data_IF_001673836280
#
_entry.id   IF_001673836280
#
_cell.length_a   1.000
_cell.length_b   1.000
_cell.length_c   1.000
_cell.angle_alpha   90.00
_cell.angle_beta   90.00
_cell.angle_gamma   90.00
#
_symmetry.space_group_name_H-M   'P 1'
#
loop_
_entity.id
_entity.type
_entity.pdbx_description
1 polymer ?
#
# COMPACT_ATOMS: atom_id res chain seq x y z
N UNK A 1 8.70 4.24 12.10
CA UNK A 1 7.52 4.00 11.45
C UNK A 1 6.85 2.79 11.25
N UNK A 2 6.04 2.44 12.23
CA UNK A 2 5.15 1.25 12.17
C UNK A 2 4.68 1.32 10.88
N UNK A 3 4.41 2.83 10.63
CA UNK A 3 3.39 2.59 9.28
C UNK A 3 3.41 1.48 8.21
N UNK A 4 5.00 0.92 7.89
CA UNK A 4 4.81 -0.04 7.15
C UNK A 4 4.03 -1.45 7.35
N UNK A 5 4.14 -1.44 8.74
CA UNK A 5 3.39 -2.91 9.28
C UNK A 5 2.21 -2.53 9.49
N UNK A 6 1.64 -0.93 9.47
CA UNK A 6 0.44 -0.62 9.67
C UNK A 6 -0.40 -0.81 7.69
N UNK A 7 0.14 -0.22 7.11
CA UNK A 7 -0.35 -0.43 5.71
C UNK A 7 -0.64 -2.12 5.38
N UNK A 8 0.13 -2.94 5.47
CA UNK A 8 0.34 -4.10 5.22
C UNK A 8 -0.71 -5.18 5.78
N UNK A 9 -1.20 -4.61 7.65
CA UNK A 9 -2.20 -5.35 8.08
C UNK A 9 -3.41 -4.59 7.53
N UNK A 10 -3.37 -3.20 7.04
CA UNK A 10 -5.01 -2.62 6.34
C UNK A 10 -5.25 -4.07 5.50
N UNK A 11 -4.03 -4.03 4.24
CA UNK A 11 -4.69 -4.73 3.29
C UNK A 11 -4.79 -6.08 3.07
N UNK A 12 -3.94 -6.59 4.59
CA UNK A 12 -4.27 -8.23 4.81
C UNK A 12 -5.79 -8.08 5.18
N UNK A 13 -6.53 -7.33 6.18
CA UNK A 13 -7.67 -7.20 6.72
C UNK A 13 -8.63 -6.94 5.41
N UNK A 14 -8.24 -6.23 4.58
CA UNK A 14 -9.44 -5.71 3.31
C UNK A 14 -9.41 -7.25 2.44
N UNK A 15 -8.35 -7.79 1.85
CA UNK A 15 -7.93 -8.77 1.14
C UNK A 15 -8.80 -10.17 2.15
N UNK A 16 -8.67 -10.26 3.82
CA UNK A 16 -9.49 -11.31 4.48
C UNK A 16 -10.93 -11.28 4.50
N UNK A 17 -11.20 -9.79 4.00
CA UNK A 17 -12.69 -9.26 4.13
C UNK A 17 -13.38 -9.49 3.09
N UNK A 18 -12.61 -9.24 1.74
CA UNK A 18 -13.10 -9.90 0.38
C UNK A 18 -12.82 -11.23 0.02
N UNK A 19 -11.93 -11.84 0.81
CA UNK A 19 -12.18 -13.37 1.07
C UNK A 19 -13.59 -14.18 1.84
N UNK A 20 -13.78 -13.59 2.14
CA UNK A 20 -15.52 -13.58 2.68
C UNK A 20 -16.36 -14.00 1.48
N UNK A 21 -16.42 -12.97 0.70
CA UNK A 21 -17.04 -12.95 -0.37
C UNK A 21 -16.70 -13.40 -1.44
N UNK A 22 -15.29 -13.93 -1.74
CA UNK A 22 -14.66 -14.18 -2.95
C UNK A 22 -13.88 -15.49 -3.07
N UNK A 23 -14.61 -16.77 -2.95
CA UNK A 23 -13.84 -18.49 -2.72
C UNK A 23 -12.56 -18.36 -3.38
N UNK A 24 -12.28 -17.73 -4.61
CA UNK A 24 -10.73 -18.05 -5.38
C UNK A 24 -9.63 -16.92 -4.77
N UNK A 25 -9.84 -16.15 -3.66
CA UNK A 25 -9.48 -15.48 -2.95
C UNK A 25 -8.95 -15.85 -1.79
N UNK A 26 -7.27 -17.30 -2.03
CA UNK A 26 -6.87 -18.00 -1.34
C UNK A 26 -5.67 -17.24 -0.74
N UNK A 27 -4.94 -17.53 0.70
CA UNK A 27 -4.11 -17.27 1.58
C UNK A 27 -3.16 -16.39 1.02
N UNK A 28 -2.13 -17.14 -0.20
CA UNK A 28 -1.41 -16.55 -1.43
C UNK A 28 -2.26 -15.43 -2.02
N UNK A 29 -2.90 -15.43 -2.64
CA UNK A 29 -3.71 -13.85 -2.81
C UNK A 29 -3.92 -12.69 -2.02
N UNK A 30 -3.76 -13.08 -0.53
CA UNK A 30 -4.11 -12.29 0.11
C UNK A 30 -2.70 -11.70 0.61
N UNK A 31 -1.95 -12.57 0.36
CA UNK A 31 0.00 -12.01 0.45
C UNK A 31 0.09 -11.15 -0.52
N UNK A 32 -0.39 -11.21 -1.70
CA UNK A 32 -0.11 -10.82 -2.76
C UNK A 32 -0.94 -9.13 -2.59
N UNK A 33 -2.10 -9.20 -2.26
CA UNK A 33 -2.64 -7.73 -1.33
C UNK A 33 -1.77 -7.16 -0.51
N UNK A 34 -1.09 -7.63 0.43
CA UNK A 34 0.01 -7.12 1.27
C UNK A 34 0.94 -6.84 0.46
N UNK A 35 1.86 -7.50 -0.30
CA UNK A 35 2.51 -6.75 -1.17
C UNK A 35 2.43 -5.58 -1.70
N UNK A 36 1.12 -5.47 -2.31
CA UNK A 36 0.39 -4.43 -3.03
C UNK A 36 1.18 -2.75 -1.98
N UNK A 37 1.23 -3.40 -0.59
CA UNK A 37 0.99 -1.95 0.29
C UNK A 37 2.34 -1.78 0.58
N UNK A 38 3.52 -2.39 -0.15
CA UNK A 38 4.60 -2.00 -0.04
C UNK A 38 5.19 -1.51 -1.19
N UNK A 39 4.29 -1.24 -2.11
CA UNK A 39 4.86 -0.63 -3.84
C UNK A 39 5.49 0.87 -3.27
N UNK A 40 4.03 2.35 -2.65
CA UNK A 40 4.54 3.10 -2.63
C UNK A 40 6.04 3.26 -1.60
N UNK A 41 5.53 2.36 -0.69
CA UNK A 41 6.84 2.35 0.51
C UNK A 41 8.43 2.50 -0.29
N UNK A 42 8.54 1.60 -1.52
CA UNK A 42 9.44 1.66 -2.47
C UNK A 42 9.87 2.83 -2.12
N UNK A 43 9.67 3.95 -2.00
CA UNK A 43 10.51 5.24 -1.72
C UNK A 43 11.61 5.57 -0.48
N UNK A 44 11.24 4.44 0.32
CA UNK A 44 12.05 4.10 1.60
C UNK A 44 13.60 3.83 1.14
N UNK A 45 13.72 3.71 -0.01
CA UNK A 45 15.16 3.50 -0.52
C UNK A 45 16.07 4.25 -0.67
N UNK A 46 15.15 6.36 -0.71
CA UNK A 46 15.92 6.83 -0.78
C UNK A 46 17.36 7.23 0.07
N UNK A 47 16.51 6.39 1.55
CA UNK A 47 17.63 6.40 2.83
C UNK A 47 18.83 5.37 3.04
N UNK A 48 18.91 4.69 1.54
CA UNK A 48 20.14 3.84 1.24
C UNK A 48 20.77 4.48 -0.08
N UNK A 49 20.03 4.81 -0.77
CA UNK A 49 20.39 5.51 -1.96
C UNK A 49 19.83 6.32 -2.34
N UNK A 50 20.15 8.17 -2.03
CA UNK A 50 19.83 9.01 -2.29
C UNK A 50 19.07 9.49 -3.28
N UNK A 51 18.55 10.78 -4.08
CA UNK A 51 17.91 11.19 -5.43
C UNK A 51 19.24 11.53 -5.82
N UNK A 52 20.22 12.13 -5.37
CA UNK A 52 20.94 13.05 -5.83
C UNK A 52 21.79 12.55 -6.54
N UNK A 53 22.74 11.06 -5.83
CA UNK A 53 23.12 9.86 -5.96
C UNK A 53 22.98 9.80 -7.33
N UNK A 54 21.56 8.98 -7.70
CA UNK A 54 21.19 8.57 -8.83
C UNK A 54 21.33 9.62 -10.09
N UNK A 55 20.70 10.73 -9.91
CA UNK A 55 20.64 11.86 -10.35
C UNK A 55 22.12 11.97 -10.80
N UNK A 56 23.17 12.30 -10.27
CA UNK A 56 24.91 12.19 -10.78
C UNK A 56 25.32 10.85 -11.49
N UNK A 57 24.45 9.89 -11.02
CA UNK A 57 24.85 8.71 -11.84
C UNK A 57 24.46 8.12 -13.15
N UNK A 58 22.93 8.46 -13.25
CA UNK A 58 21.97 8.47 -14.71
C UNK A 58 22.10 10.15 -15.33
N UNK A 59 22.52 11.12 -15.28
CA UNK A 59 22.54 12.51 -15.97
C UNK A 59 21.67 12.64 -16.37
N UNK A 60 20.00 12.09 -15.33
CA UNK A 60 18.95 12.61 -15.46
C UNK A 60 18.28 12.99 -14.29
N UNK A 61 17.32 13.72 -14.11
CA UNK A 61 16.73 14.37 -13.13
C UNK A 61 15.66 12.95 -12.48
N UNK A 62 16.05 13.05 -11.08
CA UNK A 62 15.64 11.28 -11.06
C UNK A 62 15.48 11.76 -9.26
N UNK A 63 13.61 11.54 -8.69
CA UNK A 63 13.67 11.31 -7.34
C UNK A 63 12.37 10.19 -7.69
N UNK A 64 12.72 9.88 -5.93
CA UNK A 64 12.14 8.50 -5.58
C UNK A 64 10.46 8.50 -5.27
N UNK A 65 10.08 10.16 -4.67
CA UNK A 65 8.84 10.56 -4.55
C UNK A 65 8.07 10.20 -5.32
N UNK A 66 8.25 10.19 -7.27
CA UNK A 66 7.66 9.56 -7.92
C UNK A 66 6.79 8.10 -7.84
N UNK A 67 7.25 7.67 -6.86
CA UNK A 67 6.70 6.14 -6.38
C UNK A 67 5.84 6.04 -5.76
N UNK A 68 5.00 7.01 -4.98
CA UNK A 68 4.49 7.85 -4.20
C UNK A 68 3.12 8.37 -4.76
N UNK A 69 3.65 8.25 -6.02
CA UNK A 69 2.33 9.00 -6.37
C UNK A 69 1.14 7.75 -7.12
N UNK A 70 -0.08 7.83 -7.31
CA UNK A 70 -1.05 7.18 -8.01
C UNK A 70 -0.21 6.43 -9.68
N UNK A 71 0.22 7.61 -10.22
CA UNK A 71 1.01 6.96 -11.75
C UNK A 71 2.23 6.50 -11.36
N UNK A 72 3.01 6.65 -10.21
CA UNK A 72 4.61 5.81 -9.91
C UNK A 72 3.54 4.16 -9.50
N UNK A 73 2.95 4.13 -8.60
CA UNK A 73 2.37 3.03 -7.56
C UNK A 73 1.39 2.01 -9.04
N UNK A 74 1.04 2.71 -10.03
CA UNK A 74 0.10 2.32 -11.06
C UNK A 74 1.24 1.41 -11.57
N UNK A 75 2.31 2.01 -12.20
CA UNK A 75 3.63 1.86 -13.27
C UNK A 75 3.78 0.56 -12.59
N UNK A 76 4.25 0.61 -11.39
CA UNK A 76 5.51 -0.47 -10.72
C UNK A 76 4.14 -1.58 -9.96
N UNK A 77 3.00 -1.32 -10.27
CA UNK A 77 1.97 -2.44 -10.34
C UNK A 77 1.77 -3.08 -11.79
N UNK A 78 2.03 -2.56 -12.47
CA UNK A 78 1.97 -3.10 -14.05
C UNK A 78 3.27 -3.75 -14.23
N UNK A 79 3.96 -3.38 -13.94
CA UNK A 79 5.69 -4.08 -13.93
C UNK A 79 5.50 -5.12 -13.41
N UNK A 80 5.24 -5.14 -11.75
CA UNK A 80 4.91 -6.38 -10.91
C UNK A 80 4.38 -7.62 -11.76
N UNK A 81 3.10 -6.98 -13.00
CA UNK A 81 2.39 -7.83 -13.34
C UNK A 81 3.00 -8.83 -14.42
N UNK A 82 3.82 -7.94 -15.01
CA UNK A 82 4.50 -8.64 -16.25
C UNK A 82 5.21 -9.70 -15.86
N UNK A 83 5.55 -10.01 -14.51
CA UNK A 83 6.30 -11.61 -14.07
C UNK A 83 5.19 -12.62 -13.53
N UNK A 84 4.27 -12.30 -13.72
CA UNK A 84 2.77 -13.35 -13.25
C UNK A 84 2.39 -14.02 -14.79
N UNK A 85 2.19 -15.13 -14.58
CA UNK A 85 1.68 -16.13 -15.16
C UNK A 85 0.30 -15.58 -16.01
N UNK A 86 0.03 -15.44 -16.97
CA UNK A 86 -1.63 -14.85 -17.98
C UNK A 86 -2.60 -15.17 -17.32
N UNK A 87 -2.52 -16.62 -16.41
CA UNK A 87 -4.00 -16.51 -16.36
C UNK A 87 -4.34 -15.81 -14.71
N UNK A 88 -3.45 -15.55 -14.11
CA UNK A 88 -3.82 -14.91 -12.76
C UNK A 88 -3.28 -13.39 -12.44
N UNK A 89 -2.64 -12.29 -14.07
CA UNK A 89 -2.64 -11.30 -13.98
C UNK A 89 -3.93 -10.10 -13.56
N UNK A 90 -4.97 -10.50 -13.84
CA UNK A 90 -6.24 -9.68 -13.49
C UNK A 90 -6.54 -9.70 -12.28
N UNK A 91 -6.40 -11.24 -11.33
CA UNK A 91 -6.39 -11.43 -10.07
C UNK A 91 -5.19 -10.45 -9.28
N UNK A 92 -3.78 -10.67 -9.44
CA UNK A 92 -2.90 -10.58 -9.19
C UNK A 92 -2.79 -8.66 -9.33
N UNK A 93 -2.97 -8.17 -10.20
CA UNK A 93 -3.35 -6.48 -10.82
C UNK A 93 -4.58 -5.92 -9.91
N UNK A 94 -5.31 -6.35 -9.78
CA UNK A 94 -6.53 -6.04 -9.17
C UNK A 94 -6.04 -6.36 -7.29
N UNK A 95 -5.38 -7.05 -6.54
CA UNK A 95 -5.07 -7.30 -5.40
C UNK A 95 -3.95 -6.52 -5.51
N UNK A 96 -2.74 -6.06 -6.09
CA UNK A 96 -1.93 -5.21 -6.08
C UNK A 96 -2.26 -4.09 -5.81
N UNK A 97 -2.91 -3.45 -6.67
CA UNK A 97 -3.59 -2.32 -6.68
C UNK A 97 -4.78 -2.00 -5.31
N UNK A 98 -5.23 -2.60 -4.65
CA UNK A 98 -6.32 -2.42 -3.63
C UNK A 98 -5.01 -2.92 -2.56
N UNK A 99 -3.94 -3.04 -2.38
CA UNK A 99 -2.96 -2.85 -1.52
C UNK A 99 -2.23 -1.93 -1.39
N UNK A 100 -1.84 -1.17 -2.85
CA UNK A 100 -1.25 0.03 -2.84
C UNK A 100 -2.10 1.17 -2.84
N UNK A 101 -3.59 0.79 -3.72
CA UNK A 101 -4.50 1.71 -3.01
C UNK A 101 -4.85 2.29 -1.61
N UNK A 102 -5.01 1.22 -0.50
CA UNK A 102 -5.11 1.31 1.11
C UNK A 102 -4.00 1.95 1.30
N UNK A 103 -2.61 1.98 0.91
CA UNK A 103 -1.70 2.68 1.23
C UNK A 103 -1.76 4.24 0.69
N UNK A 104 -2.06 4.14 -0.27
CA UNK A 104 -2.00 5.82 -0.69
C UNK A 104 -3.52 6.58 0.07
N UNK A 105 -4.38 5.45 0.14
CA UNK A 105 -5.56 6.02 1.16
C UNK A 105 -5.03 6.55 2.89
N UNK A 106 -4.24 5.57 2.82
CA UNK A 106 -3.97 6.05 4.63
C UNK A 106 -3.14 7.13 4.49
N UNK A 107 -2.05 7.21 3.57
CA UNK A 107 -1.40 8.45 3.75
C UNK A 107 -1.81 9.66 3.39
N UNK A 108 -2.70 9.64 2.51
CA UNK A 108 -3.83 10.82 2.59
C UNK A 108 -4.08 11.50 3.76
N UNK A 109 -4.33 10.43 4.57
CA UNK A 109 -4.64 10.32 6.37
C UNK A 109 -3.76 11.05 6.98
N UNK A 110 -3.06 11.21 6.62
CA UNK A 110 -1.58 11.49 7.06
C UNK A 110 -1.08 12.91 7.57
N UNK A 111 -0.85 13.35 8.49
CA UNK A 111 -0.94 15.00 8.97
C UNK A 111 0.69 15.57 8.63
N UNK A 112 0.41 16.58 7.51
CA UNK A 112 1.57 17.29 6.80
C UNK A 112 1.88 18.07 7.91
N UNK A 113 3.62 18.63 7.93
CA UNK A 113 3.66 19.39 8.75
C UNK A 113 3.20 20.73 7.86
N UNK A 114 2.94 21.06 6.64
CA UNK A 114 2.35 22.06 5.76
C UNK A 114 0.69 22.40 5.55
N UNK A 115 0.97 21.38 6.20
CA UNK A 115 -1.15 20.96 5.81
C UNK A 115 -1.58 20.82 4.22
N UNK A 116 -0.09 20.77 3.69
CA UNK A 116 -0.74 20.16 1.90
C UNK A 116 -0.05 19.04 2.44
N UNK A 117 -1.01 17.93 0.89
CA UNK A 117 -0.48 16.79 0.93
C UNK A 117 0.24 16.71 -0.30
N UNK A 118 1.20 15.67 -0.17
CA UNK A 118 2.02 15.30 -1.12
C UNK A 118 1.38 15.25 -3.00
N UNK A 119 2.04 15.34 -4.02
CA UNK A 119 1.58 14.75 -4.80
C UNK A 119 1.09 13.56 -5.21
N UNK A 120 0.43 12.94 -4.71
CA UNK A 120 -0.34 11.98 -4.25
C UNK A 120 -1.12 11.23 -5.59
N UNK A 121 -2.38 12.48 -6.43
CA UNK A 121 -2.71 12.22 -7.28
C UNK A 121 -1.82 12.23 -8.37
N UNK A 122 -0.95 12.83 -9.11
CA UNK A 122 -0.36 13.03 -10.21
C UNK A 122 -0.58 11.40 -10.65
N UNK A 123 -0.42 11.60 -12.05
CA UNK A 123 -0.29 12.14 -12.75
C UNK A 123 -1.72 13.06 -13.12
N UNK A 124 -3.02 12.62 -12.21
CA UNK A 124 -4.60 12.78 -12.88
C UNK A 124 -4.40 14.49 -12.65
N UNK A 125 -4.08 14.81 -11.52
CA UNK A 125 -3.83 16.39 -11.03
C UNK A 125 -2.97 16.44 -10.41
N UNK A 126 -1.92 17.79 -10.59
CA UNK A 126 -1.32 18.51 -9.90
C UNK A 126 -1.47 18.86 -8.46
N UNK A 127 -3.06 19.21 -8.30
CA UNK A 127 -4.00 19.72 -7.35
C UNK A 127 -3.24 18.92 -5.87
N UNK A 128 -3.02 19.81 -4.97
CA UNK A 128 -2.68 19.32 -3.19
C UNK A 128 -3.82 19.36 -2.38
N UNK A 129 -4.71 18.83 -1.88
CA UNK A 129 -6.05 18.98 -0.99
C UNK A 129 -5.10 19.55 0.03
N UNK A 130 -5.65 20.77 0.92
CA UNK A 130 -5.39 20.54 2.71
C UNK A 130 -5.60 19.98 3.33
N UNK A 131 -5.55 19.00 4.29
CA UNK A 131 -5.56 18.06 4.93
C UNK A 131 -4.73 18.20 6.20
N UNK A 132 -5.87 18.90 7.51
CA UNK A 132 -5.13 18.63 9.01
C UNK A 132 -4.23 17.30 9.35
N UNK A 133 -4.71 16.61 8.97
CA UNK A 133 -4.08 14.92 9.17
C UNK A 133 -4.96 14.27 10.19
N UNK A 134 -5.02 12.90 10.11
CA UNK A 134 -5.84 12.48 11.43
C UNK A 134 -4.79 12.00 12.07
N UNK A 135 -3.49 11.28 11.95
CA UNK A 135 -2.20 11.25 12.58
C UNK A 135 -1.14 10.97 11.95
N UNK A 136 0.13 10.94 12.62
CA UNK A 136 1.51 11.37 12.34
C UNK A 136 1.80 9.62 11.77
N UNK A 137 2.84 10.39 11.29
CA UNK A 137 3.70 9.12 11.00
C UNK A 137 4.49 8.18 11.85
N UNK A 138 4.77 9.16 12.72
CA UNK A 138 5.68 8.65 14.07
C UNK A 138 4.18 7.96 15.24
N UNK A 139 3.11 8.09 15.00
CA UNK A 139 2.22 7.28 16.10
C UNK A 139 1.73 6.11 16.14
N UNK A 140 2.16 5.57 17.22
CA UNK A 140 2.33 4.37 17.63
C UNK A 140 0.42 3.68 17.18
N UNK A 141 0.00 4.29 17.90
CA UNK A 141 -1.90 4.50 17.94
C UNK A 141 -2.15 3.24 16.62
N UNK A 142 -2.18 3.76 15.30
CA UNK A 142 -2.69 3.58 14.16
C UNK A 142 -2.14 2.15 14.16
N UNK A 143 -1.08 1.31 14.11
CA UNK A 143 -0.21 -0.04 14.22
C UNK A 143 -1.09 -1.28 15.01
N UNK A 144 -1.15 -0.47 16.50
CA UNK A 144 -2.16 -1.31 17.22
C UNK A 144 -3.74 -1.42 17.02
N UNK A 145 -4.12 -0.18 16.40
CA UNK A 145 -6.08 -0.49 15.35
C UNK A 145 -5.59 -1.37 14.41
N UNK A 146 -5.21 -1.26 13.46
CA UNK A 146 -4.46 -2.09 12.41
C UNK A 146 -4.27 -3.49 12.83
N UNK A 147 -3.13 -3.69 13.62
CA UNK A 147 -3.02 -4.98 14.24
C UNK A 147 -4.56 -5.31 14.88
N UNK A 148 -5.12 -4.94 15.85
CA UNK A 148 -6.32 -5.50 16.64
C UNK A 148 -7.33 -5.65 15.65
N UNK A 149 -7.42 -4.97 14.45
CA UNK A 149 -8.57 -5.24 13.22
C UNK A 149 -8.13 -6.72 12.69
N UNK A 150 -7.01 -6.83 12.23
CA UNK A 150 -6.68 -7.59 10.99
C UNK A 150 -6.56 -9.14 12.44
N UNK A 151 -5.98 -8.96 13.57
CA UNK A 151 -6.85 -10.16 14.45
C UNK A 151 -7.62 -10.52 14.37
N UNK A 152 -9.00 -9.43 14.40
CA UNK A 152 -10.68 -9.67 14.50
C UNK A 152 -10.77 -10.31 13.06
N UNK A 153 -10.70 -9.72 12.11
CA UNK A 153 -10.45 -10.76 10.38
C UNK A 153 -10.23 -11.98 10.10
N UNK A 154 -8.71 -12.27 11.10
CA UNK A 154 -8.13 -13.90 11.16
C UNK A 154 -9.16 -14.28 11.76
N UNK A 155 -9.60 -14.14 13.32
CA UNK A 155 -10.21 -14.99 14.04
C UNK A 155 -11.59 -15.20 13.54
N UNK A 156 -12.15 -14.09 13.10
CA UNK A 156 -13.72 -14.33 12.10
C UNK A 156 -14.00 -15.44 11.29
N UNK A 157 -12.07 -15.58 10.41
CA UNK A 157 -12.43 -15.71 8.81
C UNK A 157 -11.88 -17.58 9.27
N UNK A 158 -10.52 -17.65 10.01
CA UNK A 158 -10.06 -19.06 10.13
C UNK A 158 -10.11 -19.93 11.37
N UNK A 159 -10.95 -19.37 12.42
CA UNK A 159 -10.71 -19.55 13.48
C UNK A 159 -12.00 -20.14 14.00
N UNK A 160 -13.78 -18.73 13.52
CA UNK A 160 -14.86 -19.52 13.77
C UNK A 160 -15.53 -20.30 12.38
N UNK A 161 -14.76 -20.31 10.91
CA UNK A 161 -14.81 -20.83 10.15
C UNK A 161 -14.69 -22.14 9.98
N UNK A 162 -13.86 -22.53 10.93
CA UNK A 162 -13.70 -24.28 10.95
C UNK A 162 -14.42 -24.70 12.36
N UNK A 163 -15.10 -23.96 12.98
CA UNK A 163 -15.99 -24.80 13.95
C UNK A 163 -17.44 -25.20 13.50
N UNK A 164 -17.86 -24.68 12.07
CA UNK A 164 -19.13 -24.97 11.27
C UNK A 164 -18.85 -25.45 10.33
N UNK A 165 -17.91 -26.63 10.16
CA UNK A 165 -17.68 -27.49 9.19
C UNK A 165 -16.89 -29.12 10.08
#
# INVERSE_FOLDING_TARGET
MPDLLTHALVAYTLAVGLSVRYRWLTPPYVTVAMMGAFIPDLTKIRLLVPSWRLEAWLGLPFDWGALHTVGGTLVSVLLGVTVVRRTDRWRVSGLLGVGAGSHLVLDSLLAFPAGRMKFVLWPLTTYRPVFDGLFLSTDRWPVVVAAGVAASAWYLRYHRGSADT
#
